data_IF_057365567310
#
_entry.id   IF_057365567310
#
_cell.length_a   1.000
_cell.length_b   1.000
_cell.length_c   1.000
_cell.angle_alpha   90.00
_cell.angle_beta   90.00
_cell.angle_gamma   90.00
#
_symmetry.space_group_name_H-M   'P 1'
#
loop_
_entity.id
_entity.type
_entity.pdbx_description
1 polymer ?
#
# COMPACT_ATOMS: atom_id res chain seq x y z
N UNK A 1 7.34 8.00 -9.47
CA UNK A 1 7.29 8.66 -10.75
C UNK A 1 6.90 8.42 -11.31
N UNK A 2 6.43 6.76 -12.15
CA UNK A 2 6.34 6.26 -12.89
C UNK A 2 4.75 6.28 -12.85
N UNK A 3 4.22 5.54 -11.50
CA UNK A 3 2.80 5.51 -11.20
C UNK A 3 1.87 7.02 -11.54
N UNK A 4 1.99 8.12 -11.31
CA UNK A 4 1.61 9.35 -11.52
C UNK A 4 0.83 9.32 -12.79
N UNK A 5 1.39 9.39 -14.25
CA UNK A 5 1.06 9.09 -15.57
C UNK A 5 0.22 8.57 -15.64
N UNK A 6 0.01 7.23 -15.09
CA UNK A 6 -0.55 6.24 -15.15
C UNK A 6 -2.18 6.76 -14.69
N UNK A 7 -1.99 7.26 -13.21
CA UNK A 7 -3.46 7.92 -12.34
C UNK A 7 -3.73 8.97 -13.01
N UNK A 8 -3.02 9.98 -13.88
CA UNK A 8 -3.56 11.21 -14.31
C UNK A 8 -4.01 10.36 -15.55
N UNK A 9 -3.47 9.63 -16.48
CA UNK A 9 -4.35 8.84 -17.78
C UNK A 9 -6.01 8.41 -17.64
N UNK A 10 -5.82 7.68 -16.30
CA UNK A 10 -6.83 6.91 -15.44
C UNK A 10 -8.08 7.75 -15.30
N UNK A 11 -7.32 8.99 -14.83
CA UNK A 11 -8.91 10.06 -13.87
C UNK A 11 -9.16 10.61 -15.46
N UNK A 12 -8.27 10.99 -16.51
CA UNK A 12 -8.96 11.70 -17.34
C UNK A 12 -9.85 10.75 -18.50
N UNK A 13 -9.39 9.62 -18.53
CA UNK A 13 -10.11 8.53 -19.05
C UNK A 13 -11.68 8.70 -18.64
N UNK A 14 -11.64 8.36 -17.21
CA UNK A 14 -12.96 8.18 -16.36
C UNK A 14 -13.72 9.69 -16.39
N UNK A 15 -12.97 10.68 -17.10
CA UNK A 15 -13.51 11.99 -17.39
C UNK A 15 -13.95 12.52 -15.02
N UNK A 16 -13.02 12.50 -14.72
CA UNK A 16 -12.64 12.58 -13.45
C UNK A 16 -13.29 12.30 -12.70
N UNK A 17 -14.18 11.33 -13.03
CA UNK A 17 -14.70 10.16 -11.99
C UNK A 17 -13.97 9.15 -11.40
N UNK A 18 -12.63 9.44 -10.59
CA UNK A 18 -12.04 8.67 -10.16
C UNK A 18 -11.10 9.10 -9.43
N UNK A 19 -10.36 8.81 -7.85
CA UNK A 19 -9.46 9.49 -7.11
C UNK A 19 -8.41 9.65 -7.83
N UNK A 20 -7.92 10.36 -7.88
CA UNK A 20 -6.21 10.97 -7.83
C UNK A 20 -5.64 11.48 -6.89
N UNK A 21 -4.63 10.85 -6.13
CA UNK A 21 -4.00 10.68 -4.70
C UNK A 21 -3.25 10.01 -4.97
N UNK A 22 -2.38 9.93 -3.45
CA UNK A 22 -1.21 9.27 -3.70
C UNK A 22 -0.95 7.58 -3.55
N UNK A 23 -1.98 7.35 -2.97
CA UNK A 23 -2.59 5.78 -2.91
C UNK A 23 -1.97 4.56 -4.00
N UNK A 24 -1.88 3.72 -3.54
CA UNK A 24 -2.22 2.35 -4.19
C UNK A 24 -1.59 1.26 -3.61
N UNK A 25 -1.85 0.32 -4.45
CA UNK A 25 -2.02 -1.38 -4.07
C UNK A 25 -0.24 -1.97 -4.47
N UNK A 26 0.29 -2.80 -3.91
CA UNK A 26 1.32 -3.59 -3.73
C UNK A 26 1.15 -3.76 -5.12
N UNK A 27 0.69 -4.56 -5.90
CA UNK A 27 0.63 -5.05 -7.00
C UNK A 27 0.88 -4.21 -8.39
N UNK A 28 0.47 -2.71 -7.84
CA UNK A 28 0.69 -1.59 -8.64
C UNK A 28 2.47 -1.47 -8.64
N UNK A 29 2.85 -1.80 -7.44
CA UNK A 29 4.24 -1.39 -7.85
C UNK A 29 5.68 -2.94 -8.22
N UNK A 30 4.48 -4.02 -8.52
CA UNK A 30 5.30 -4.85 -9.23
C UNK A 30 5.22 -4.72 -10.88
N UNK A 31 3.51 -4.29 -11.32
CA UNK A 31 3.16 -3.48 -12.58
C UNK A 31 4.15 -2.44 -13.04
N UNK A 32 4.59 -1.38 -11.89
CA UNK A 32 5.28 -0.09 -12.48
C UNK A 32 6.59 -0.78 -12.69
N UNK A 33 7.36 -1.77 -12.01
CA UNK A 33 8.76 -2.56 -12.04
C UNK A 33 8.49 -3.26 -13.24
N UNK A 34 7.74 -4.28 -13.69
CA UNK A 34 7.72 -4.87 -14.89
C UNK A 34 7.51 -3.88 -16.12
N UNK A 35 7.09 -2.72 -16.01
CA UNK A 35 6.68 -1.69 -16.97
C UNK A 35 7.71 -0.71 -17.64
N UNK A 36 8.47 -0.45 -16.64
CA UNK A 36 9.18 0.58 -16.24
C UNK A 36 10.61 0.40 -15.85
N UNK A 37 10.65 -1.24 -15.30
CA UNK A 37 12.25 -1.26 -14.58
C UNK A 37 12.18 -0.82 -13.24
N UNK A 38 13.84 -0.76 -12.35
CA UNK A 38 14.35 -0.75 -10.98
C UNK A 38 15.32 0.63 -11.34
N UNK A 39 14.97 1.27 -10.38
CA UNK A 39 16.28 1.77 -9.98
C UNK A 39 16.68 1.61 -8.43
N UNK A 40 17.89 1.98 -8.14
CA UNK A 40 18.28 1.91 -6.42
C UNK A 40 18.18 3.20 -5.93
N UNK A 41 17.49 3.69 -4.56
CA UNK A 41 17.62 4.74 -3.93
C UNK A 41 18.40 5.22 -3.94
N UNK A 42 19.41 4.65 -3.73
CA UNK A 42 21.02 5.77 -3.94
C UNK A 42 21.49 5.89 -5.24
N UNK A 43 20.85 6.02 -6.27
CA UNK A 43 20.41 6.64 -7.51
C UNK A 43 19.54 7.69 -7.74
N UNK A 44 18.11 7.34 -7.55
CA UNK A 44 17.15 7.98 -7.43
C UNK A 44 16.32 7.96 -6.31
N UNK A 45 16.13 8.67 -5.58
CA UNK A 45 15.51 8.63 -4.34
C UNK A 45 14.32 9.65 -4.61
N UNK A 46 14.09 10.27 -5.27
CA UNK A 46 12.45 11.03 -5.62
C UNK A 46 12.54 12.57 -4.61
N UNK A 47 13.71 12.89 -3.94
CA UNK A 47 13.69 14.30 -3.32
C UNK A 47 14.51 15.33 -4.27
N UNK A 48 13.95 15.93 -4.19
CA UNK A 48 14.37 17.47 -4.81
C UNK A 48 14.96 18.46 -3.42
N UNK A 49 16.27 19.29 -3.96
CA UNK A 49 16.49 20.29 -3.52
C UNK A 49 16.86 20.65 -1.83
N UNK A 50 17.44 19.05 -1.83
CA UNK A 50 17.84 18.97 -0.19
C UNK A 50 17.08 18.37 0.81
N UNK A 51 15.80 18.47 0.57
CA UNK A 51 14.70 17.49 1.36
C UNK A 51 15.12 16.43 1.70
N UNK A 52 15.06 16.25 3.05
CA UNK A 52 15.44 14.95 3.85
C UNK A 52 13.81 13.91 4.02
N UNK A 53 12.91 14.26 3.21
CA UNK A 53 11.74 13.69 4.05
C UNK A 53 10.48 13.78 2.38
N UNK A 54 10.15 12.24 2.03
CA UNK A 54 9.28 13.03 0.79
C UNK A 54 8.00 13.50 1.40
N UNK A 55 7.39 14.28 0.67
CA UNK A 55 6.38 15.58 0.98
C UNK A 55 5.51 15.71 -0.24
N UNK A 56 4.98 15.17 -0.74
CA UNK A 56 4.13 15.18 -2.34
C UNK A 56 2.69 15.89 -2.80
N UNK A 57 2.65 16.40 -1.30
CA UNK A 57 1.01 17.45 -0.97
C UNK A 57 0.96 18.16 -1.95
N UNK A 58 1.80 19.38 -1.73
CA UNK A 58 1.77 20.55 -2.85
C UNK A 58 1.90 19.89 -4.32
N UNK A 59 2.58 18.90 -5.06
CA UNK A 59 2.74 17.91 -6.38
C UNK A 59 1.60 17.80 -6.23
N UNK A 60 0.59 16.90 -5.52
CA UNK A 60 -0.47 16.03 -6.12
C UNK A 60 -1.55 17.22 -5.80
N UNK A 61 -1.70 18.26 -5.32
CA UNK A 61 -2.33 19.63 -5.26
C UNK A 61 -2.57 19.69 -6.95
N UNK A 62 -1.38 19.90 -6.91
CA UNK A 62 -0.85 20.74 -8.53
C UNK A 62 -1.67 20.12 -9.33
N UNK A 63 -0.98 18.94 -9.33
CA UNK A 63 -1.05 17.77 -10.95
C UNK A 63 -2.93 17.56 -10.38
N UNK A 64 -3.40 17.23 -9.85
CA UNK A 64 -4.89 17.22 -9.23
C UNK A 64 -5.64 18.52 -9.77
N UNK A 65 -5.36 19.87 -9.70
CA UNK A 65 -6.07 20.99 -10.72
C UNK A 65 -5.46 20.96 -12.19
N UNK A 66 -4.81 20.39 -12.14
CA UNK A 66 -4.48 20.41 -13.60
C UNK A 66 -5.27 19.56 -13.97
N UNK A 67 -5.59 18.38 -13.67
CA UNK A 67 -6.55 17.09 -14.26
C UNK A 67 -7.88 17.37 -14.43
N UNK A 68 -8.43 18.14 -12.95
CA UNK A 68 -9.79 19.11 -12.91
C UNK A 68 -10.08 20.10 -13.89
N UNK A 69 -9.06 20.76 -14.50
CA UNK A 69 -8.95 21.76 -15.45
C UNK A 69 -8.98 20.65 -16.83
N UNK A 70 -8.58 20.41 -16.88
CA UNK A 70 -8.22 19.61 -18.49
C UNK A 70 -9.70 18.34 -18.56
N UNK A 71 -10.32 18.33 -17.70
CA UNK A 71 -11.43 17.12 -18.05
C UNK A 71 -12.82 17.89 -17.87
N UNK A 72 -12.50 19.14 -17.55
CA UNK A 72 -13.69 20.23 -17.39
C UNK A 72 -13.65 21.26 -18.60
N UNK A 73 -12.77 20.97 -19.68
CA UNK A 73 -11.90 22.07 -20.44
C UNK A 73 -13.62 22.39 -21.46
N UNK A 74 -13.65 23.59 -21.59
CA UNK A 74 -14.82 24.07 -23.02
C UNK A 74 -14.85 23.30 -24.18
N UNK A 75 -13.13 23.74 -24.44
CA UNK A 75 -13.44 23.07 -26.14
C UNK A 75 -13.73 21.42 -26.48
N UNK A 76 -14.05 20.92 -25.28
CA UNK A 76 -14.63 19.77 -25.41
C UNK A 76 -12.92 18.72 -26.11
N UNK A 77 -12.21 18.88 -25.97
CA UNK A 77 -10.82 18.80 -27.02
C UNK A 77 -9.55 18.56 -25.86
N UNK A 78 -9.12 17.50 -25.89
CA UNK A 78 -7.46 17.96 -25.44
C UNK A 78 -6.33 17.49 -26.05
N UNK A 79 -5.39 18.71 -26.20
CA UNK A 79 -4.34 18.68 -27.16
C UNK A 79 -3.57 17.59 -26.40
N UNK A 80 -2.90 17.19 -27.43
CA UNK A 80 -1.47 16.07 -26.88
C UNK A 80 -0.26 16.41 -25.52
N UNK A 81 -0.57 17.82 -25.51
CA UNK A 81 0.61 18.63 -24.49
C UNK A 81 0.14 18.26 -23.02
N UNK A 82 -1.60 17.67 -22.48
CA UNK A 82 -1.91 17.41 -21.56
C UNK A 82 -0.62 16.49 -21.01
N UNK A 83 -0.09 15.19 -21.56
CA UNK A 83 0.24 14.10 -20.78
C UNK A 83 2.13 14.83 -20.77
N UNK A 84 2.72 15.83 -21.31
CA UNK A 84 3.79 16.32 -21.18
C UNK A 84 4.25 17.53 -19.85
N UNK A 85 2.60 17.91 -19.96
CA UNK A 85 2.49 18.93 -18.89
C UNK A 85 2.43 18.18 -17.57
N UNK A 86 2.02 17.23 -17.49
CA UNK A 86 1.87 16.20 -16.35
C UNK A 86 3.51 15.66 -16.02
N UNK A 87 3.85 14.95 -16.91
CA UNK A 87 5.41 14.44 -16.88
C UNK A 87 6.48 15.83 -16.20
N UNK A 88 6.53 17.05 -17.37
CA UNK A 88 7.28 18.08 -16.85
C UNK A 88 6.93 18.28 -15.13
N UNK A 89 5.90 18.29 -14.30
CA UNK A 89 5.46 18.66 -12.85
C UNK A 89 6.32 17.84 -11.71
N UNK A 90 6.22 16.48 -12.52
CA UNK A 90 6.81 15.45 -12.13
C UNK A 90 8.61 15.63 -12.13
N UNK A 91 8.98 15.51 -13.75
CA UNK A 91 10.34 16.00 -13.02
C UNK A 91 10.82 17.42 -12.05
N UNK A 92 9.99 18.25 -11.96
CA UNK A 92 10.24 19.14 -11.27
C UNK A 92 10.23 18.66 -10.05
N UNK A 93 9.47 18.42 -9.37
CA UNK A 93 9.31 17.57 -8.00
C UNK A 93 10.12 16.53 -7.69
N UNK A 94 10.00 15.90 -8.25
CA UNK A 94 10.50 14.28 -8.42
C UNK A 94 12.31 14.12 -9.15
N UNK A 95 12.70 14.89 -10.19
CA UNK A 95 13.68 14.56 -10.49
C UNK A 95 13.50 13.89 -12.39
N UNK A 96 13.86 13.72 -12.73
CA UNK A 96 13.93 13.33 -14.43
C UNK A 96 14.41 11.77 -13.94
N UNK A 97 13.42 10.93 -14.91
CA UNK A 97 14.40 9.40 -14.32
C UNK A 97 15.39 8.79 -14.86
N UNK A 98 16.67 8.52 -14.11
CA UNK A 98 17.48 7.83 -14.63
C UNK A 98 17.34 6.68 -15.93
N UNK A 99 17.91 7.00 -17.54
CA UNK A 99 17.88 5.95 -18.18
C UNK A 99 18.98 4.83 -18.36
N UNK A 100 20.00 5.17 -17.44
CA UNK A 100 21.49 4.21 -17.17
C UNK A 100 22.14 4.77 -16.11
N UNK A 101 22.74 4.08 -15.30
CA UNK A 101 23.21 4.01 -13.96
C UNK A 101 24.31 3.07 -13.69
N UNK A 102 24.80 3.11 -12.98
CA UNK A 102 26.38 2.39 -12.36
C UNK A 102 25.90 2.19 -10.77
N UNK A 103 25.68 0.78 -10.82
CA UNK A 103 25.46 0.04 -9.10
C UNK A 103 26.65 -0.86 -9.36
N UNK A 104 27.43 -0.54 -7.88
CA UNK A 104 28.17 -2.20 -7.62
C UNK A 104 29.26 -1.84 -8.52
N UNK A 105 29.71 -1.20 -9.41
CA UNK A 105 30.76 -1.09 -10.64
C UNK A 105 30.09 -2.04 -11.69
N UNK A 106 28.83 -2.08 -12.32
CA UNK A 106 28.81 -2.01 -13.29
C UNK A 106 27.16 -1.34 -13.75
N UNK A 107 26.99 -1.54 -14.85
CA UNK A 107 26.38 -0.39 -15.79
C UNK A 107 24.69 -1.16 -15.70
N UNK A 108 24.04 -0.37 -15.64
CA UNK A 108 22.53 -0.90 -15.76
C UNK A 108 21.20 -0.10 -16.32
N UNK A 109 20.31 -0.28 -16.85
CA UNK A 109 19.58 0.52 -17.28
C UNK A 109 18.44 0.34 -16.48
N UNK A 110 17.03 0.71 -16.13
CA UNK A 110 15.91 0.53 -14.97
C UNK A 110 15.23 -1.03 -15.99
N UNK A 111 15.55 -1.46 -16.47
CA UNK A 111 15.34 -2.78 -16.64
C UNK A 111 15.78 -3.42 -16.64
N UNK A 112 17.57 -3.29 -16.91
CA UNK A 112 17.99 -4.61 -17.16
C UNK A 112 18.47 -4.78 -15.39
N UNK A 113 18.43 -3.39 -14.26
CA UNK A 113 18.43 -3.37 -12.78
C UNK A 113 17.21 -4.48 -12.53
N UNK A 114 16.08 -4.31 -13.08
CA UNK A 114 14.87 -5.18 -12.68
C UNK A 114 15.14 -6.14 -12.53
N UNK A 115 15.84 -7.10 -13.98
CA UNK A 115 16.08 -8.36 -14.51
C UNK A 115 17.10 -8.89 -13.51
N UNK A 116 18.08 -7.85 -13.06
CA UNK A 116 19.34 -8.15 -12.23
C UNK A 116 18.29 -8.59 -10.63
N UNK A 117 17.71 -8.01 -9.92
CA UNK A 117 17.01 -7.80 -8.90
C UNK A 117 15.92 -9.14 -9.05
N UNK A 118 16.29 -9.63 -10.14
CA UNK A 118 15.21 -10.79 -10.05
C UNK A 118 13.15 -10.93 -9.66
N UNK A 119 13.01 -9.74 -10.21
CA UNK A 119 11.62 -9.18 -9.76
C UNK A 119 10.48 -9.48 -10.86
N UNK A 120 10.13 -10.51 -10.96
CA UNK A 120 9.17 -10.92 -12.31
C UNK A 120 7.94 -11.55 -11.82
N UNK A 121 6.75 -10.90 -12.44
CA UNK A 121 5.36 -10.21 -11.99
C UNK A 121 4.69 -11.65 -11.35
N UNK A 122 5.03 -12.86 -12.30
CA UNK A 122 4.28 -14.17 -12.19
C UNK A 122 4.79 -14.37 -10.42
N UNK A 123 5.84 -14.18 -9.78
CA UNK A 123 5.92 -14.59 -8.56
C UNK A 123 5.11 -13.65 -7.50
N UNK A 124 4.55 -13.14 -8.29
CA UNK A 124 3.47 -12.13 -6.98
C UNK A 124 1.84 -12.76 -7.03
N UNK A 125 1.31 -12.71 -5.98
CA UNK A 125 -0.23 -12.69 -6.06
C UNK A 125 -0.63 -11.51 -5.07
N UNK A 126 -1.48 -11.05 -5.35
CA UNK A 126 -2.66 -10.42 -4.17
C UNK A 126 -3.78 -11.23 -3.60
N UNK A 127 -3.67 -11.65 -2.33
CA UNK A 127 -4.51 -12.19 -1.91
C UNK A 127 -6.02 -11.40 -1.20
N UNK A 128 -6.87 -11.94 -0.69
CA UNK A 128 -7.96 -11.35 -0.01
C UNK A 128 -8.67 -12.17 0.40
N UNK A 129 -9.65 -11.82 1.59
CA UNK A 129 -10.74 -12.64 2.00
C UNK A 129 -11.84 -11.79 2.15
N UNK A 130 -13.11 -11.90 1.03
CA UNK A 130 -14.61 -11.34 1.21
C UNK A 130 -15.33 -12.57 1.06
N UNK A 131 -16.71 -12.21 1.34
CA UNK A 131 -17.90 -12.85 1.46
C UNK A 131 -18.66 -12.76 0.15
N UNK A 132 -19.57 -11.55 -0.41
CA UNK A 132 -19.60 -11.14 -1.22
C UNK A 132 -19.03 -11.33 -2.76
N UNK A 133 -18.19 -12.25 -2.87
CA UNK A 133 -17.67 -12.70 -4.13
C UNK A 133 -17.48 -14.26 -3.85
N UNK A 134 -16.97 -15.12 -5.06
CA UNK A 134 -16.51 -16.72 -4.72
C UNK A 134 -14.90 -16.64 -4.88
N UNK A 135 -15.05 -18.00 -3.24
CA UNK A 135 -13.89 -17.85 -3.07
C UNK A 135 -13.17 -18.37 -4.18
N UNK A 136 -11.66 -19.08 -4.33
CA UNK A 136 -10.78 -19.56 -5.13
C UNK A 136 -10.82 -18.91 -6.56
N UNK A 137 -11.56 -17.89 -6.75
CA UNK A 137 -11.25 -16.89 -8.19
C UNK A 137 -10.91 -15.59 -7.96
N UNK A 138 -10.06 -15.33 -9.10
CA UNK A 138 -9.86 -13.63 -9.35
C UNK A 138 -11.12 -12.89 -9.26
N UNK A 139 -11.35 -11.44 -8.64
CA UNK A 139 -12.03 -10.45 -9.32
C UNK A 139 -11.25 -9.26 -8.58
N UNK A 140 -11.85 -8.23 -8.98
CA UNK A 140 -11.91 -6.90 -8.83
C UNK A 140 -11.73 -6.55 -7.43
N UNK A 141 -11.32 -5.91 -6.78
CA UNK A 141 -12.12 -5.26 -5.66
C UNK A 141 -11.93 -3.91 -5.69
N UNK A 142 -13.27 -2.97 -5.63
CA UNK A 142 -13.64 -2.30 -6.07
C UNK A 142 -12.93 -0.81 -4.96
N UNK A 143 -12.29 -0.44 -4.76
CA UNK A 143 -11.61 0.33 -3.17
C UNK A 143 -10.72 1.32 -3.96
N UNK A 144 -10.97 2.48 -3.69
CA UNK A 144 -10.11 4.06 -4.01
C UNK A 144 -8.99 3.63 -4.54
N UNK A 145 -7.55 2.68 -3.91
CA UNK A 145 -6.35 2.54 -3.79
C UNK A 145 -6.12 1.72 -5.22
N UNK A 146 -7.50 1.03 -5.50
CA UNK A 146 -6.91 0.25 -6.90
C UNK A 146 -7.53 0.58 -8.19
N UNK A 147 -6.65 1.63 -8.25
CA UNK A 147 -6.96 2.56 -9.30
C UNK A 147 -6.31 1.53 -10.70
N UNK A 148 -5.93 1.06 -10.64
CA UNK A 148 -5.04 0.40 -11.65
C UNK A 148 -6.53 -1.04 -11.99
N UNK A 149 -7.09 -1.34 -11.53
CA UNK A 149 -8.34 -2.74 -11.24
C UNK A 149 -7.44 -3.85 -11.15
N UNK A 150 -6.56 -3.63 -10.60
CA UNK A 150 -5.33 -5.25 -10.11
C UNK A 150 -6.68 -5.88 -9.74
N UNK A 151 -6.64 -7.16 -10.06
CA UNK A 151 -7.21 -8.83 -9.46
C UNK A 151 -6.58 -9.11 -8.16
N UNK A 152 -7.27 -9.32 -7.83
CA UNK A 152 -7.32 -9.69 -5.99
C UNK A 152 -8.07 -11.32 -6.55
N UNK A 153 -6.70 -12.49 -5.95
CA UNK A 153 -7.47 -13.45 -5.33
C UNK A 153 -8.19 -14.11 -4.27
N UNK A 154 -9.25 -14.51 -4.29
CA UNK A 154 -10.52 -14.57 -2.48
C UNK A 154 -9.98 -15.97 -2.37
N UNK A 155 -10.05 -15.68 -0.86
CA UNK A 155 -9.87 -17.26 -0.31
C UNK A 155 -10.75 -17.18 1.02
N UNK A 156 -11.11 -17.84 1.34
CA UNK A 156 -11.80 -17.91 2.94
C UNK A 156 -10.89 -17.34 3.87
N UNK A 157 -11.74 -17.17 4.98
CA UNK A 157 -10.81 -16.36 6.19
C UNK A 157 -9.66 -16.84 6.29
N UNK A 158 -9.62 -18.01 6.91
CA UNK A 158 -8.75 -18.86 7.64
C UNK A 158 -7.94 -19.30 6.89
N UNK A 159 -8.18 -19.90 5.53
CA UNK A 159 -7.49 -20.02 4.35
C UNK A 159 -6.34 -18.61 4.11
N UNK A 160 -6.85 -18.05 3.78
CA UNK A 160 -6.16 -16.05 3.88
C UNK A 160 -4.97 -15.49 5.22
N UNK A 161 -5.59 -16.16 6.35
CA UNK A 161 -4.55 -16.43 7.21
C UNK A 161 -3.36 -17.60 7.82
N UNK A 162 -3.84 -18.51 6.76
CA UNK A 162 -3.30 -19.48 7.31
C UNK A 162 -2.23 -19.72 5.89
N UNK A 163 -2.33 -19.07 4.69
CA UNK A 163 -1.52 -18.63 3.63
C UNK A 163 -0.19 -17.03 4.31
N UNK A 164 -0.83 -16.48 5.17
CA UNK A 164 0.33 -15.68 5.56
C UNK A 164 1.44 -16.44 6.58
N UNK A 165 0.77 -17.40 7.12
CA UNK A 165 1.79 -18.29 8.05
C UNK A 165 2.15 -19.02 7.56
N UNK A 166 1.89 -19.79 6.38
CA UNK A 166 2.55 -20.80 5.44
C UNK A 166 3.95 -19.45 4.96
N UNK A 167 3.54 -18.46 4.20
CA UNK A 167 4.75 -17.87 3.95
C UNK A 167 6.02 -17.35 5.01
N UNK A 168 5.35 -16.42 5.99
CA UNK A 168 6.56 -16.15 6.88
C UNK A 168 7.30 -17.85 7.20
N UNK A 169 6.73 -18.97 7.45
CA UNK A 169 7.20 -20.33 8.22
C UNK A 169 8.29 -20.84 6.55
N UNK A 170 8.08 -20.09 5.44
CA UNK A 170 9.14 -20.48 4.08
C UNK A 170 9.83 -19.63 3.94
N UNK A 171 9.87 -18.08 5.19
CA UNK A 171 11.66 -17.42 4.45
C UNK A 171 10.50 -16.27 4.16
N UNK A 172 9.58 -15.81 3.66
CA UNK A 172 8.81 -14.75 2.65
C UNK A 172 8.41 -13.95 3.88
N UNK A 173 8.14 -12.93 3.26
CA UNK A 173 7.87 -11.62 3.93
C UNK A 173 6.54 -11.08 2.74
N UNK A 174 5.10 -10.36 3.30
CA UNK A 174 4.06 -9.86 2.77
C UNK A 174 3.85 -8.59 2.91
N UNK A 175 3.53 -8.04 1.37
CA UNK A 175 2.99 -6.61 1.53
C UNK A 175 1.69 -6.53 1.80
N UNK A 176 0.96 -6.05 3.05
CA UNK A 176 -0.08 -5.91 3.79
C UNK A 176 -0.54 -4.40 3.53
N UNK A 177 -2.04 -4.44 2.86
CA UNK A 177 -2.90 -3.20 2.86
C UNK A 177 -3.86 -3.54 4.00
N UNK A 178 -4.11 -2.35 4.54
CA UNK A 178 -5.13 -3.10 6.10
C UNK A 178 -5.54 -1.07 6.38
N UNK A 179 -6.45 -1.16 6.99
CA UNK A 179 -7.04 -0.01 8.29
C UNK A 179 -6.25 0.41 8.79
N UNK A 180 -5.65 1.47 9.35
CA UNK A 180 -5.38 2.04 10.52
C UNK A 180 -5.45 3.10 11.39
N UNK A 181 -6.89 3.65 10.69
CA UNK A 181 -7.56 4.29 11.39
C UNK A 181 -8.50 4.24 12.53
N UNK A 182 -8.38 2.78 12.72
CA UNK A 182 -9.58 2.15 14.10
C UNK A 182 -8.82 2.63 15.44
N UNK A 183 -9.07 3.34 16.56
CA UNK A 183 -8.56 3.56 17.61
C UNK A 183 -7.71 2.42 18.54
N UNK A 184 -7.50 0.98 17.82
CA UNK A 184 -6.98 0.16 18.47
C UNK A 184 -5.84 -0.14 17.89
N UNK A 185 -5.15 0.58 16.44
CA UNK A 185 -4.55 0.72 15.84
C UNK A 185 -3.49 1.74 16.71
N UNK A 186 -2.14 1.48 17.17
CA UNK A 186 -1.35 2.34 17.21
C UNK A 186 0.27 2.43 17.14
N UNK A 187 0.71 3.30 16.79
CA UNK A 187 2.29 3.40 16.37
C UNK A 187 2.99 3.94 17.93
N UNK A 188 2.17 4.23 18.21
CA UNK A 188 2.73 4.50 19.93
C UNK A 188 3.02 3.91 21.07
N UNK A 189 1.96 2.59 20.88
CA UNK A 189 1.87 1.66 21.72
C UNK A 189 2.48 0.09 20.94
N UNK A 190 2.82 0.61 19.48
CA UNK A 190 3.27 -0.51 18.56
C UNK A 190 2.32 -1.74 18.37
N UNK A 191 0.95 -1.68 18.59
CA UNK A 191 0.11 -2.79 19.00
C UNK A 191 -1.17 -2.45 17.84
N UNK A 192 -1.51 -3.32 17.41
CA UNK A 192 -3.04 -3.52 16.73
C UNK A 192 -3.65 -5.02 17.12
N UNK A 193 -5.22 -4.23 17.48
CA UNK A 193 -5.69 -5.68 17.97
C UNK A 193 -7.56 -5.26 18.01
N UNK A 194 -8.37 -6.19 18.18
CA UNK A 194 -9.81 -5.98 17.60
C UNK A 194 -10.18 -6.48 19.13
N UNK A 195 -10.69 -5.24 20.52
CA UNK A 195 -11.18 -5.79 22.38
C UNK A 195 -13.16 -6.41 21.52
N UNK A 196 -12.69 -7.58 21.99
CA UNK A 196 -14.23 -7.83 22.91
C UNK A 196 -15.34 -6.92 22.74
N UNK A 197 -15.09 -6.19 24.36
CA UNK A 197 -15.53 -5.20 24.34
C UNK A 197 -15.43 -3.94 24.34
N UNK A 198 -15.92 -2.39 23.69
CA UNK A 198 -15.48 -1.49 23.04
C UNK A 198 -14.66 -0.32 24.57
N UNK A 199 -15.11 -1.16 25.91
CA UNK A 199 -14.37 -0.26 27.05
C UNK A 199 -13.20 -0.70 26.86
N UNK A 200 -12.49 -1.97 26.88
CA UNK A 200 -11.31 -2.07 26.99
C UNK A 200 -9.95 -1.93 25.71
N UNK A 201 -11.10 -0.86 24.93
CA UNK A 201 -9.73 -0.21 23.87
C UNK A 201 -8.80 0.50 24.74
N UNK A 202 -8.60 0.87 25.62
CA UNK A 202 -7.69 1.85 25.99
C UNK A 202 -7.12 0.65 26.42
N UNK A 203 -7.04 0.05 27.53
CA UNK A 203 -6.68 -1.39 28.22
C UNK A 203 -6.06 -2.29 27.46
N UNK A 204 -6.37 -2.44 26.13
CA UNK A 204 -5.49 -3.45 25.40
C UNK A 204 -4.15 -2.56 24.50
N UNK A 205 -4.12 -1.46 25.12
CA UNK A 205 -2.92 -0.24 24.50
C UNK A 205 -1.65 -0.38 25.09
N UNK A 206 -1.64 -1.52 26.63
CA UNK A 206 -0.65 -1.45 27.29
C UNK A 206 -0.94 -3.13 28.20
N UNK A 207 -2.01 -3.71 28.04
CA UNK A 207 -2.37 -5.25 28.35
C UNK A 207 -3.33 -6.10 27.66
N UNK A 208 -2.81 -7.18 28.05
CA UNK A 208 -3.24 -8.01 27.10
C UNK A 208 -5.15 -8.21 27.56
N UNK A 209 -5.90 -7.98 26.55
CA UNK A 209 -7.09 -7.91 26.74
C UNK A 209 -7.97 -9.47 26.20
N UNK A 210 -9.26 -9.90 26.17
CA UNK A 210 -9.97 -10.61 25.25
C UNK A 210 -10.43 -10.23 24.03
N UNK A 211 -10.17 -10.97 22.94
CA UNK A 211 -10.51 -10.24 21.23
C UNK A 211 -11.68 -10.53 21.08
N UNK A 212 -12.05 -9.76 20.39
CA UNK A 212 -13.50 -10.37 19.17
C UNK A 212 -12.99 -11.64 18.02
N UNK A 213 -13.92 -12.49 18.44
CA UNK A 213 -14.00 -13.92 17.03
C UNK A 213 -14.33 -13.20 16.27
N UNK A 214 -13.05 -13.33 15.16
CA UNK A 214 -13.97 -12.54 13.60
C UNK A 214 -14.29 -13.46 12.69
N UNK A 215 -15.52 -13.17 12.52
CA UNK A 215 -16.02 -14.06 11.01
C UNK A 215 -15.96 -13.38 10.08
N UNK A 216 -15.76 -14.66 8.71
CA UNK A 216 -16.10 -13.99 7.31
C UNK A 216 -17.22 -12.89 7.02
N UNK A 217 -18.10 -12.97 8.12
CA UNK A 217 -19.00 -11.92 7.90
C UNK A 217 -19.28 -10.84 8.45
N UNK A 218 -18.44 -10.59 9.97
CA UNK A 218 -18.40 -9.39 10.67
C UNK A 218 -17.13 -8.95 9.65
N UNK A 219 -16.34 -9.01 8.86
CA UNK A 219 -15.33 -8.95 7.88
C UNK A 219 -15.93 -8.05 6.85
N UNK A 220 -16.62 -8.46 6.39
CA UNK A 220 -17.46 -8.23 5.09
C UNK A 220 -18.37 -7.10 5.66
N UNK A 221 -19.09 -7.44 7.15
CA UNK A 221 -19.85 -6.30 7.44
C UNK A 221 -18.97 -5.03 7.24
N UNK A 222 -18.07 -4.94 8.28
CA UNK A 222 -17.18 -3.66 8.48
C UNK A 222 -16.68 -3.20 7.19
N UNK A 223 -16.26 -3.90 6.46
CA UNK A 223 -16.23 -3.23 5.14
C UNK A 223 -17.24 -2.54 4.08
N UNK A 224 -18.44 -3.49 4.32
CA UNK A 224 -20.00 -2.35 3.62
C UNK A 224 -19.97 -1.48 4.04
N UNK A 225 -20.28 -0.90 5.86
CA UNK A 225 -20.52 -0.19 6.19
C UNK A 225 -19.59 1.09 6.48
N UNK A 226 -18.13 0.92 5.87
CA UNK A 226 -16.77 1.65 6.04
C UNK A 226 -16.09 1.93 7.21
N UNK A 227 -16.66 0.50 8.18
CA UNK A 227 -15.79 0.94 9.54
C UNK A 227 -14.27 0.40 9.43
N UNK A 228 -13.86 -0.44 8.45
CA UNK A 228 -12.70 -0.75 7.76
C UNK A 228 -12.49 -0.04 6.45
N UNK A 229 -11.80 0.32 6.55
CA UNK A 229 -11.23 1.18 4.78
C UNK A 229 -9.83 0.54 4.61
N UNK A 230 -9.69 1.28 3.62
CA UNK A 230 -8.56 1.36 2.68
C UNK A 230 -7.69 2.31 2.77
N UNK A 231 -6.65 1.70 3.87
CA UNK A 231 -5.92 3.43 4.60
C UNK A 231 -3.99 3.36 4.16
N UNK A 232 -3.35 1.96 4.55
CA UNK A 232 -2.25 2.27 4.47
C UNK A 232 -1.60 0.66 4.30
N UNK A 233 -0.40 1.22 3.21
CA UNK A 233 0.36 -0.12 2.79
C UNK A 233 1.42 -0.56 4.15
N UNK A 234 1.83 -1.63 4.99
CA UNK A 234 3.11 -1.68 5.51
C UNK A 234 3.43 -3.31 4.83
N UNK A 235 4.18 -3.75 5.71
CA UNK A 235 5.65 -4.79 5.74
C UNK A 235 4.89 -6.13 6.74
N UNK A 236 4.70 -6.92 6.69
CA UNK A 236 4.71 -8.41 6.97
C UNK A 236 5.75 -9.19 7.16
N UNK A 237 6.84 -9.18 8.26
CA UNK A 237 7.95 -9.31 8.46
C UNK A 237 8.18 -10.86 9.66
N UNK A 238 7.10 -10.97 10.30
CA UNK A 238 7.67 -12.38 11.10
C UNK A 238 6.13 -12.85 12.07
N UNK A 239 6.20 -13.41 13.10
CA UNK A 239 5.29 -13.74 13.80
C UNK A 239 5.97 -13.87 15.15
N UNK A 240 4.99 -13.62 16.51
CA UNK A 240 5.79 -13.83 18.05
C UNK A 240 4.50 -14.06 18.51
N UNK A 241 4.53 -14.29 19.97
CA UNK A 241 3.70 -14.81 20.84
C UNK A 241 3.48 -13.66 21.84
N UNK A 242 2.60 -13.37 22.70
CA UNK A 242 2.72 -12.74 23.92
C UNK A 242 3.33 -13.91 25.40
N UNK A 243 2.65 -13.35 26.37
CA UNK A 243 2.55 -13.74 27.37
C UNK A 243 1.21 -15.26 27.79
N UNK A 244 0.39 -14.81 27.10
CA UNK A 244 -0.14 -15.68 27.03
C UNK A 244 -0.54 -16.95 26.47
N UNK A 245 0.21 -16.67 25.32
CA UNK A 245 0.69 -17.47 23.90
C UNK A 245 -0.23 -17.11 22.71
N UNK A 246 -0.90 -15.93 22.62
CA UNK A 246 -1.39 -15.23 21.05
C UNK A 246 -0.37 -14.84 20.41
N UNK A 247 -1.20 -15.03 19.55
CA UNK A 247 -0.19 -14.59 18.37
C UNK A 247 -0.35 -12.79 17.89
N UNK A 248 0.63 -13.17 17.69
CA UNK A 248 0.36 -11.16 16.30
C UNK A 248 1.69 -11.42 15.35
N UNK A 249 1.32 -10.64 14.39
CA UNK A 249 2.37 -10.73 13.14
C UNK A 249 2.92 -9.43 14.08
N UNK A 250 4.40 -9.46 13.54
CA UNK A 250 5.28 -8.64 13.42
C UNK A 250 5.09 -7.58 12.04
N UNK A 251 4.83 -6.41 12.01
CA UNK A 251 4.55 -5.39 10.73
C UNK A 251 5.08 -4.09 10.48
N UNK A 252 6.10 -3.86 10.00
CA UNK A 252 7.13 -2.78 9.92
C UNK A 252 6.14 -1.78 8.87
N UNK A 253 5.77 -0.82 9.55
CA UNK A 253 5.41 0.43 9.31
C UNK A 253 6.85 1.78 8.94
N UNK A 254 6.19 2.55 7.99
CA UNK A 254 6.77 3.37 7.08
C UNK A 254 7.18 4.91 8.42
N UNK A 255 6.47 4.87 8.93
CA UNK A 255 6.49 6.15 9.74
C UNK A 255 7.50 6.51 10.84
N UNK A 256 8.95 5.62 10.46
CA UNK A 256 9.91 6.26 10.86
C UNK A 256 10.21 5.74 12.55
N UNK A 257 11.64 5.64 13.22
CA UNK A 257 11.83 4.97 14.55
C UNK A 257 12.18 5.66 15.29
N UNK A 258 11.51 6.91 15.24
CA UNK A 258 11.62 8.00 16.38
C UNK A 258 11.00 7.45 17.66
N UNK A 259 11.68 6.84 19.18
CA UNK A 259 10.82 6.48 19.77
C UNK A 259 9.72 7.52 20.79
N UNK A 260 10.03 8.60 20.82
CA UNK A 260 8.87 9.50 20.90
C UNK A 260 7.43 9.00 20.50
N UNK A 261 7.50 8.70 19.16
CA UNK A 261 6.23 8.65 18.38
C UNK A 261 6.02 7.52 17.96
N UNK A 262 6.70 6.48 17.75
CA UNK A 262 7.02 5.15 18.12
C UNK A 262 7.16 4.17 18.54
N UNK A 263 6.16 3.41 19.24
CA UNK A 263 7.39 1.90 20.14
C UNK A 263 7.84 0.91 19.02
N UNK A 264 8.79 0.52 19.13
CA UNK A 264 9.29 -0.59 18.80
C UNK A 264 10.07 -0.65 17.77
N UNK A 265 11.19 0.33 17.23
CA UNK A 265 11.78 0.80 16.33
C UNK A 265 11.26 1.21 15.01
N UNK A 266 9.59 1.87 15.47
CA UNK A 266 8.57 1.66 14.32
C UNK A 266 7.72 0.42 13.34
N UNK A 267 7.48 -0.91 14.50
CA UNK A 267 7.06 -2.13 14.07
C UNK A 267 5.74 -1.75 15.21
N UNK A 268 4.64 -2.37 14.43
CA UNK A 268 3.43 -2.84 14.94
C UNK A 268 3.37 -4.01 14.98
N UNK A 269 3.08 -4.66 15.95
CA UNK A 269 2.43 -6.11 16.41
C UNK A 269 0.64 -5.99 16.27
N UNK A 270 0.42 -6.70 14.89
CA UNK A 270 -1.18 -6.83 14.66
C UNK A 270 -1.61 -8.28 15.18
N UNK A 271 -2.49 -8.46 16.15
CA UNK A 271 -3.04 -9.69 16.53
C UNK A 271 -3.70 -10.42 15.40
N UNK A 272 -4.26 -11.84 15.63
CA UNK A 272 -5.18 -12.12 14.65
C UNK A 272 -6.20 -11.76 14.59
N UNK A 273 -6.68 -11.54 15.16
CA UNK A 273 -8.20 -11.09 14.94
C UNK A 273 -7.93 -9.54 14.41
N UNK A 274 -7.38 -8.51 14.21
CA UNK A 274 -6.80 -7.37 13.69
C UNK A 274 -6.41 -7.64 11.96
N UNK A 275 -5.80 -8.82 11.79
CA UNK A 275 -5.15 -9.52 10.27
C UNK A 275 -6.99 -10.30 9.65
N UNK A 276 -7.59 -10.14 10.41
CA UNK A 276 -8.54 -10.86 10.01
C UNK A 276 -9.90 -10.17 9.39
#
# INVERSE_FOLDING_TARGET
RTTYPLKAENYVLRQGKANFSEGALAHDVITSVTKNGLVPNSIFDGLSDGESKHNHAEMVAVLEAMLKKYVSSPSGKLSKNWKQAVDAVLDIYLGSIPTKFEYEGKNYTPKSFAEFAKIKPENYVTLTSFTHEANYKPFILNIPDNFSNGSMYNLPLDEFIANIDNALANGYSLSLDCDVSEPTFSGKYGVAFVPEKEEDTKTGLGEIIIEKNITPEYRQQEFENLSTTDDHLMHIIGKVKDQKGNVYYKVKNSWGSDEKKVANGGYVYMSVPYMK
#
